data_IF_747818967106
#
_entry.id   IF_747818967106
#
_cell.length_a   1.000
_cell.length_b   1.000
_cell.length_c   1.000
_cell.angle_alpha   90.00
_cell.angle_beta   90.00
_cell.angle_gamma   90.00
#
_symmetry.space_group_name_H-M   'P 1'
#
loop_
_entity.id
_entity.type
_entity.pdbx_description
1 polymer ?
#
# COMPACT_ATOMS: atom_id res chain seq x y z
N UNK A 1 -44.91 14.30 -74.19
CA UNK A 1 -46.13 14.13 -73.60
C UNK A 1 -46.23 13.10 -72.32
N UNK A 2 -47.28 13.83 -71.56
CA UNK A 2 -47.95 12.98 -70.30
C UNK A 2 -47.42 12.79 -69.00
N UNK A 3 -46.96 13.38 -68.49
CA UNK A 3 -47.87 13.43 -66.82
C UNK A 3 -47.44 12.47 -65.78
N UNK A 4 -47.00 13.46 -64.41
CA UNK A 4 -47.91 12.90 -63.59
C UNK A 4 -48.41 11.95 -62.63
N UNK A 5 -47.43 11.65 -61.56
CA UNK A 5 -47.73 12.34 -60.37
C UNK A 5 -46.76 11.89 -58.85
N UNK A 6 -46.39 13.15 -58.16
CA UNK A 6 -46.40 12.97 -56.67
C UNK A 6 -46.50 11.93 -55.54
N UNK A 7 -45.56 12.16 -54.75
CA UNK A 7 -46.11 11.97 -53.58
C UNK A 7 -45.20 12.17 -52.06
N UNK A 8 -44.27 13.70 -51.72
CA UNK A 8 -44.47 14.07 -50.62
C UNK A 8 -44.57 13.26 -49.58
N UNK A 9 -42.77 13.62 -48.93
CA UNK A 9 -42.17 12.22 -47.67
C UNK A 9 -41.57 13.79 -46.91
N UNK A 10 -42.34 13.94 -46.09
CA UNK A 10 -41.84 15.43 -45.30
C UNK A 10 -40.55 14.38 -44.54
N UNK A 11 -39.70 15.43 -44.25
CA UNK A 11 -38.91 15.58 -42.59
C UNK A 11 -37.93 16.11 -42.30
N UNK A 12 -37.68 17.55 -42.49
CA UNK A 12 -37.31 17.65 -40.83
C UNK A 12 -35.68 18.50 -40.80
N UNK A 13 -35.24 19.18 -41.05
CA UNK A 13 -34.10 19.75 -40.49
C UNK A 13 -34.29 20.15 -39.13
N UNK A 14 -33.78 19.64 -38.14
CA UNK A 14 -34.10 19.98 -36.86
C UNK A 14 -32.65 20.51 -36.45
N UNK A 15 -32.36 21.94 -36.22
CA UNK A 15 -31.76 22.84 -35.48
C UNK A 15 -32.18 21.89 -33.91
N UNK A 16 -31.23 21.22 -33.65
CA UNK A 16 -31.47 21.42 -31.96
C UNK A 16 -30.52 22.01 -31.35
N UNK A 17 -30.71 22.96 -30.07
CA UNK A 17 -30.35 24.23 -29.48
C UNK A 17 -29.80 23.58 -28.19
N UNK A 18 -28.36 23.62 -27.64
CA UNK A 18 -27.91 23.78 -26.22
C UNK A 18 -29.02 22.77 -25.00
N UNK A 19 -28.27 21.57 -24.80
CA UNK A 19 -28.16 21.73 -23.36
C UNK A 19 -26.83 20.98 -23.00
N UNK A 20 -25.99 21.65 -22.32
CA UNK A 20 -25.50 21.57 -20.95
C UNK A 20 -26.02 20.43 -20.31
N UNK A 21 -25.94 19.48 -20.19
CA UNK A 21 -25.52 18.74 -19.25
C UNK A 21 -24.56 18.80 -18.55
N UNK A 22 -24.25 19.87 -18.04
CA UNK A 22 -23.65 20.33 -16.58
C UNK A 22 -24.43 19.28 -15.61
N UNK A 23 -24.12 18.02 -15.46
CA UNK A 23 -24.42 17.44 -14.49
C UNK A 23 -24.45 18.56 -13.17
N UNK A 24 -25.71 19.21 -13.01
CA UNK A 24 -25.99 20.14 -11.69
C UNK A 24 -25.23 19.69 -10.70
N UNK A 25 -24.50 20.38 -10.15
CA UNK A 25 -24.50 19.97 -8.21
C UNK A 25 -25.43 20.32 -7.69
N UNK A 26 -26.27 19.32 -8.02
CA UNK A 26 -27.09 19.57 -6.56
C UNK A 26 -26.68 19.50 -5.59
N UNK A 27 -26.74 20.67 -4.74
CA UNK A 27 -26.35 21.25 -3.48
C UNK A 27 -27.70 21.08 -2.63
N UNK A 28 -28.19 19.05 -2.15
CA UNK A 28 -29.07 19.72 -0.97
C UNK A 28 -28.44 18.52 0.23
N UNK A 29 -27.75 19.26 1.26
CA UNK A 29 -27.85 19.09 2.56
C UNK A 29 -27.78 17.75 2.44
N UNK A 30 -26.39 16.94 2.15
CA UNK A 30 -26.53 15.69 3.20
C UNK A 30 -24.87 15.49 3.75
N UNK A 31 -25.03 16.01 4.69
CA UNK A 31 -23.57 15.76 5.09
C UNK A 31 -23.32 13.99 5.26
N UNK A 32 -22.56 14.16 4.08
CA UNK A 32 -21.45 12.85 3.69
C UNK A 32 -20.91 13.06 4.97
N UNK A 33 -20.93 12.25 6.24
CA UNK A 33 -20.23 12.60 7.32
C UNK A 33 -19.31 11.55 7.52
N UNK A 34 -19.37 10.56 6.82
CA UNK A 34 -18.26 9.46 6.54
C UNK A 34 -17.52 9.26 4.94
N UNK A 35 -16.04 9.07 5.25
CA UNK A 35 -15.50 9.27 4.14
C UNK A 35 -15.32 7.56 4.31
N UNK A 36 -15.45 6.93 3.29
CA UNK A 36 -15.13 5.47 2.72
C UNK A 36 -14.31 5.16 1.83
N UNK A 37 -13.18 4.57 2.01
CA UNK A 37 -12.14 4.08 1.73
C UNK A 37 -12.18 2.31 1.08
N UNK A 38 -12.47 2.09 0.21
CA UNK A 38 -11.69 0.58 -0.49
C UNK A 38 -10.23 0.32 -0.87
N UNK A 39 -9.90 -0.42 -0.44
CA UNK A 39 -8.47 -1.23 -0.70
C UNK A 39 -8.60 -2.82 -0.47
N UNK A 40 -7.79 -3.02 -1.86
CA UNK A 40 -7.71 -4.82 -1.82
C UNK A 40 -6.09 -4.88 -1.58
N UNK A 41 -6.20 -6.00 -0.50
CA UNK A 41 -4.69 -5.96 -0.31
C UNK A 41 -4.47 -7.85 -0.83
N UNK A 42 -3.77 -8.13 -1.30
CA UNK A 42 -3.00 -9.01 -1.90
C UNK A 42 -1.80 -10.05 -1.21
N UNK A 43 -2.51 -11.17 -0.95
CA UNK A 43 -1.34 -12.12 -0.49
C UNK A 43 -1.02 -13.17 -1.21
N UNK A 44 0.44 -13.60 -1.20
CA UNK A 44 1.03 -14.48 -2.45
C UNK A 44 1.08 -15.83 -1.32
N UNK A 45 0.74 -15.59 -0.37
CA UNK A 45 0.99 -17.50 0.50
C UNK A 45 -0.33 -17.08 2.02
N UNK A 46 -0.94 -18.13 2.26
CA UNK A 46 -1.77 -18.15 3.60
C UNK A 46 -0.25 -18.25 5.08
N UNK A 47 0.89 -18.37 4.46
CA UNK A 47 1.25 -18.18 5.89
C UNK A 47 1.62 -17.10 6.60
N UNK A 48 1.31 -17.13 8.08
CA UNK A 48 2.36 -15.99 8.94
C UNK A 48 3.81 -15.94 9.18
N UNK A 49 4.98 -15.11 8.56
CA UNK A 49 6.42 -15.36 9.04
C UNK A 49 7.20 -16.24 9.92
N UNK A 50 6.13 -16.42 10.37
CA UNK A 50 6.85 -17.29 11.90
C UNK A 50 6.65 -18.92 11.35
N UNK A 51 5.76 -19.19 10.29
CA UNK A 51 5.64 -20.39 10.04
C UNK A 51 6.16 -21.18 8.88
N UNK A 52 7.56 -19.69 8.57
CA UNK A 52 8.43 -20.39 7.49
C UNK A 52 9.09 -22.05 8.07
N UNK A 53 9.02 -22.85 6.85
CA UNK A 53 9.82 -24.22 7.27
C UNK A 53 11.33 -23.89 7.67
N UNK A 54 12.13 -22.93 7.17
CA UNK A 54 13.43 -23.10 7.11
C UNK A 54 13.14 -21.24 8.20
N UNK A 55 14.19 -21.74 9.53
CA UNK A 55 14.59 -20.57 10.42
C UNK A 55 15.57 -19.43 9.79
N UNK A 56 15.27 -18.13 9.83
CA UNK A 56 15.43 -16.89 10.22
C UNK A 56 16.34 -16.40 11.45
N UNK A 57 16.89 -15.23 11.43
CA UNK A 57 16.75 -14.66 12.82
C UNK A 57 15.51 -13.40 13.07
N UNK A 58 14.95 -12.67 12.21
CA UNK A 58 14.27 -12.09 11.49
C UNK A 58 13.17 -12.64 10.73
N UNK A 59 11.93 -12.71 10.75
CA UNK A 59 10.39 -12.91 10.11
C UNK A 59 10.36 -11.64 9.17
N UNK A 60 9.96 -12.13 8.12
CA UNK A 60 9.85 -10.94 7.25
C UNK A 60 8.22 -10.05 7.78
N UNK A 61 7.54 -8.87 7.54
CA UNK A 61 6.60 -8.30 7.98
C UNK A 61 5.30 -8.53 7.06
N UNK A 62 4.32 -8.32 7.61
CA UNK A 62 2.73 -8.52 7.43
C UNK A 62 1.69 -7.15 7.02
N UNK A 63 2.68 -6.28 7.68
CA UNK A 63 1.40 -5.01 7.84
C UNK A 63 1.75 -3.96 6.17
N UNK A 64 0.27 -4.30 6.00
CA UNK A 64 -0.13 -3.38 4.90
C UNK A 64 0.20 -2.33 4.72
N UNK A 65 0.37 -1.35 4.12
CA UNK A 65 -0.09 0.29 4.38
C UNK A 65 -1.52 0.65 3.70
N UNK A 66 -2.29 1.32 4.21
CA UNK A 66 -3.10 1.42 3.87
C UNK A 66 -3.62 3.19 3.10
N UNK A 67 -3.05 3.48 2.60
CA UNK A 67 -2.72 4.73 2.18
C UNK A 67 -3.59 6.02 2.51
N UNK A 68 -3.78 5.63 3.58
CA UNK A 68 -4.67 6.72 4.74
C UNK A 68 -3.76 7.12 5.91
N UNK A 69 -3.65 8.74 6.10
CA UNK A 69 -2.81 9.06 6.75
C UNK A 69 -4.20 10.01 8.04
N UNK A 70 -4.24 9.69 9.25
CA UNK A 70 -4.90 10.39 9.81
C UNK A 70 -4.47 11.57 10.67
N UNK A 71 -5.18 12.66 10.52
CA UNK A 71 -4.29 14.02 10.93
C UNK A 71 -4.97 14.30 12.41
N UNK A 72 -5.55 13.76 13.16
CA UNK A 72 -6.19 13.81 14.19
C UNK A 72 -6.47 12.54 15.34
N UNK A 73 -6.80 12.73 16.65
CA UNK A 73 -7.28 11.36 17.30
C UNK A 73 -8.87 11.56 16.48
N UNK A 74 -9.47 10.06 16.09
CA UNK A 74 -10.30 9.89 15.80
C UNK A 74 -11.09 7.99 15.79
N UNK A 75 -12.30 8.00 15.85
CA UNK A 75 -12.59 6.33 15.20
C UNK A 75 -12.91 6.17 14.02
N UNK A 76 -12.42 5.15 13.38
CA UNK A 76 -12.51 4.41 11.92
C UNK A 76 -13.11 3.03 12.31
N UNK A 77 -14.32 2.83 11.23
CA UNK A 77 -14.49 1.16 11.35
C UNK A 77 -13.64 0.85 10.10
N UNK A 78 -13.69 -0.57 10.17
CA UNK A 78 -12.95 -1.41 10.16
C UNK A 78 -13.73 -2.41 9.45
N UNK A 79 -14.04 -3.01 7.78
CA UNK A 79 -14.42 -4.06 8.07
C UNK A 79 -13.70 -4.76 6.58
N UNK A 80 -13.29 -6.24 6.87
CA UNK A 80 -12.68 -7.11 5.98
C UNK A 80 -13.06 -8.51 5.18
N UNK A 81 -13.01 -8.32 4.23
CA UNK A 81 -14.35 -9.24 3.35
C UNK A 81 -13.70 -10.01 2.25
N UNK A 82 -13.65 -10.89 1.77
CA UNK A 82 -12.95 -11.68 0.75
C UNK A 82 -13.48 -12.95 0.27
N UNK A 83 -13.44 -14.03 -1.01
CA UNK A 83 -13.86 -14.91 -1.08
C UNK A 83 -13.18 -15.83 -0.69
N UNK A 84 -13.41 -17.24 0.29
CA UNK A 84 -12.51 -18.19 0.51
C UNK A 84 -11.45 -17.66 1.97
N UNK A 85 -11.48 -16.52 2.38
CA UNK A 85 -10.82 -16.05 3.71
C UNK A 85 -11.43 -16.19 4.61
N UNK A 86 -10.41 -16.43 6.01
CA UNK A 86 -10.73 -16.81 7.58
C UNK A 86 -9.66 -15.91 8.21
N UNK A 87 -9.87 -15.76 9.97
CA UNK A 87 -9.48 -15.18 10.74
C UNK A 87 -9.45 -13.69 10.84
N UNK A 88 -7.88 -13.39 11.06
CA UNK A 88 -8.02 -11.85 11.74
C UNK A 88 -6.84 -11.26 11.28
N UNK A 89 -7.01 -9.97 11.19
CA UNK A 89 -5.77 -8.98 11.15
C UNK A 89 -5.82 -7.62 12.29
N UNK A 90 -4.39 -6.97 12.49
CA UNK A 90 -4.59 -6.55 13.66
C UNK A 90 -4.05 -5.19 12.54
N UNK A 91 -5.20 -4.05 13.49
CA UNK A 91 -4.95 -2.36 12.92
C UNK A 91 -3.65 -1.56 13.32
N UNK A 92 -3.00 -1.40 12.84
CA UNK A 92 -2.00 -0.92 13.21
C UNK A 92 -1.75 0.83 13.03
N UNK A 93 -1.06 1.68 13.63
CA UNK A 93 -0.77 2.79 13.59
C UNK A 93 0.87 3.04 13.66
N UNK A 94 1.08 3.64 12.10
CA UNK A 94 2.66 4.25 11.29
C UNK A 94 2.71 5.86 11.99
N UNK A 95 3.40 6.11 13.06
CA UNK A 95 3.66 7.78 12.97
C UNK A 95 5.39 7.94 12.99
N UNK A 96 5.62 9.08 12.92
CA UNK A 96 6.90 9.16 12.63
C UNK A 96 7.91 9.07 14.08
N UNK A 97 7.24 8.23 15.26
CA UNK A 97 7.94 7.46 16.44
C UNK A 97 8.03 6.70 16.61
N UNK A 98 7.09 5.40 16.11
CA UNK A 98 6.88 4.46 16.33
C UNK A 98 5.51 3.65 14.73
N UNK A 99 5.83 1.87 14.94
CA UNK A 99 4.76 1.16 14.58
C UNK A 99 4.18 0.44 15.90
N UNK A 100 2.95 0.84 16.06
CA UNK A 100 1.59 0.18 17.18
C UNK A 100 0.57 -0.24 16.70
N UNK A 101 0.16 -1.94 17.11
CA UNK A 101 -0.64 -2.37 16.84
C UNK A 101 -1.94 -1.62 18.20
N UNK A 102 -3.00 -1.53 17.26
CA UNK A 102 -4.34 -0.33 18.34
C UNK A 102 -5.17 -1.72 18.20
N UNK A 103 -5.72 -3.00 17.36
CA UNK A 103 -7.05 -3.57 17.84
C UNK A 103 -7.15 -4.50 16.45
N UNK A 104 -7.35 -5.78 16.90
CA UNK A 104 -7.84 -6.68 16.25
C UNK A 104 -8.97 -6.70 15.65
N UNK A 105 -9.08 -7.07 14.32
CA UNK A 105 -10.44 -7.20 13.06
C UNK A 105 -10.48 -7.99 12.90
N UNK A 106 -12.01 -9.08 12.77
CA UNK A 106 -12.26 -10.09 12.53
C UNK A 106 -12.44 -10.17 11.03
N UNK A 107 -12.51 -10.94 9.76
CA UNK A 107 -13.01 -11.10 8.57
C UNK A 107 -14.28 -11.06 9.13
N UNK A 108 -15.14 -10.40 8.15
CA UNK A 108 -16.63 -10.52 8.18
C UNK A 108 -16.93 -9.80 9.33
N UNK A 109 -16.46 -8.75 10.38
CA UNK A 109 -16.69 -8.13 10.91
C UNK A 109 -16.76 -6.52 11.04
N UNK A 110 -17.70 -5.87 11.01
CA UNK A 110 -17.19 -4.54 10.89
C UNK A 110 -16.82 -4.26 12.48
N UNK A 111 -15.37 -3.01 12.76
CA UNK A 111 -15.33 -3.00 14.06
C UNK A 111 -14.74 -1.58 13.58
N UNK A 112 -15.29 -0.83 15.45
CA UNK A 112 -14.51 0.50 15.42
C UNK A 112 -13.33 0.15 15.92
N UNK A 113 -12.30 0.71 15.57
CA UNK A 113 -11.06 1.06 16.15
C UNK A 113 -10.99 2.70 16.51
N UNK A 114 -10.57 3.42 17.83
CA UNK A 114 -9.73 4.56 18.43
C UNK A 114 -8.50 4.35 17.70
N UNK A 115 -8.16 5.38 17.43
CA UNK A 115 -7.28 5.93 16.19
C UNK A 115 -6.42 7.47 17.55
N UNK A 116 -5.49 7.10 17.76
CA UNK A 116 -5.32 8.04 19.00
C UNK A 116 -5.06 9.63 19.13
N UNK A 117 -4.28 9.23 17.57
CA UNK A 117 -3.14 10.45 16.89
C UNK A 117 -2.92 10.79 15.77
N UNK A 118 -2.44 11.80 14.96
CA UNK A 118 -1.76 11.84 13.32
C UNK A 118 -0.73 10.03 12.92
N UNK A 119 -0.98 9.66 12.05
CA UNK A 119 -0.01 8.87 11.68
C UNK A 119 -0.67 8.48 10.57
N UNK A 120 -0.28 7.16 9.65
CA UNK A 120 -0.62 6.23 8.30
C UNK A 120 -1.29 4.92 9.22
N UNK A 121 -2.32 4.27 8.56
CA UNK A 121 -2.77 3.28 8.94
C UNK A 121 -2.10 2.20 8.59
N UNK A 122 -2.02 1.25 8.88
CA UNK A 122 -1.19 -0.26 8.67
C UNK A 122 -2.56 -1.32 8.74
N UNK A 123 -2.62 -2.72 8.05
CA UNK A 123 -3.01 -3.54 8.33
C UNK A 123 -2.13 -5.25 8.52
N UNK A 124 -1.74 -5.11 10.03
CA UNK A 124 -1.30 -6.60 10.00
C UNK A 124 -2.00 -7.94 9.66
N UNK A 125 -1.98 -8.35 8.48
CA UNK A 125 -2.71 -9.37 7.79
C UNK A 125 -2.08 -11.10 7.68
N UNK A 126 -1.14 -11.06 8.44
CA UNK A 126 -0.52 -11.99 8.35
C UNK A 126 -1.19 -13.47 9.00
N UNK A 127 -2.36 -13.05 10.10
CA UNK A 127 -3.28 -14.26 10.49
C UNK A 127 -4.25 -14.56 9.49
N UNK A 128 -4.66 -13.83 8.30
CA UNK A 128 -5.47 -13.87 7.32
C UNK A 128 -5.29 -15.31 6.53
N UNK A 129 -5.92 -16.31 5.92
CA UNK A 129 -5.98 -17.26 5.30
C UNK A 129 -6.70 -17.60 4.41
N UNK A 130 -6.16 -18.23 3.42
CA UNK A 130 -7.15 -19.05 2.27
C UNK A 130 -7.74 -20.38 2.36
N UNK A 131 -9.07 -20.42 2.38
CA UNK A 131 -9.66 -21.91 2.54
C UNK A 131 -9.08 -22.84 1.34
N UNK A 132 -8.30 -22.71 0.15
CA UNK A 132 -7.41 -23.15 -0.70
C UNK A 132 -5.91 -23.74 -0.24
N UNK A 133 -5.02 -23.70 -1.25
CA UNK A 133 -3.42 -24.47 -1.12
C UNK A 133 -2.92 -22.91 -0.53
N UNK A 134 -1.90 -23.28 0.24
CA UNK A 134 -1.28 -22.62 1.38
C UNK A 134 -0.31 -21.83 0.29
N UNK A 135 0.29 -21.88 -1.23
CA UNK A 135 0.66 -21.46 -1.47
C UNK A 135 -0.17 -20.61 -2.82
N UNK A 136 -1.56 -20.72 -2.63
CA UNK A 136 -2.56 -19.84 -3.78
C UNK A 136 -2.39 -18.38 -3.51
N UNK A 137 -2.56 -17.78 -4.12
CA UNK A 137 -2.24 -16.17 -4.41
C UNK A 137 -3.97 -15.49 -3.75
N UNK A 138 -4.35 -14.87 -3.03
CA UNK A 138 -5.76 -14.45 -2.47
C UNK A 138 -5.54 -13.14 -2.40
N UNK A 139 -6.58 -12.46 -2.50
CA UNK A 139 -6.82 -11.03 -1.69
C UNK A 139 -8.09 -10.59 -1.26
N UNK A 140 -7.92 -9.35 0.11
CA UNK A 140 -9.20 -9.68 0.54
C UNK A 140 -9.31 -8.01 -0.09
N UNK A 141 -10.68 -7.65 0.30
CA UNK A 141 -11.48 -6.28 0.24
C UNK A 141 -11.53 -5.51 1.69
N UNK A 142 -10.59 -4.70 1.86
CA UNK A 142 -10.97 -3.71 2.97
C UNK A 142 -11.21 -2.34 3.10
N UNK A 143 -12.62 -2.21 3.79
CA UNK A 143 -13.32 -0.81 3.67
C UNK A 143 -13.05 -0.14 5.23
N UNK A 144 -12.42 0.78 4.88
CA UNK A 144 -12.49 2.12 5.99
C UNK A 144 -13.66 2.96 5.92
N UNK A 145 -13.94 3.29 7.44
CA UNK A 145 -15.01 4.33 6.78
C UNK A 145 -14.70 5.90 8.22
N UNK A 146 -14.25 6.42 7.93
CA UNK A 146 -13.67 7.53 8.60
C UNK A 146 -15.04 8.40 9.00
N UNK A 147 -14.64 8.29 10.56
CA UNK A 147 -16.15 9.38 11.26
C UNK A 147 -15.79 10.71 11.10
N UNK A 148 -16.45 11.41 10.11
CA UNK A 148 -16.71 12.78 10.26
C UNK A 148 -15.01 13.77 10.29
N UNK A 149 -14.40 13.31 10.08
CA UNK A 149 -12.38 13.67 10.81
C UNK A 149 -11.71 13.52 9.35
N UNK A 150 -10.60 14.68 9.50
CA UNK A 150 -9.99 14.81 8.26
C UNK A 150 -9.15 14.23 7.93
N UNK A 151 -8.50 13.53 7.11
CA UNK A 151 -7.72 12.46 6.97
C UNK A 151 -7.00 12.57 5.48
N UNK A 152 -5.58 12.17 5.03
CA UNK A 152 -5.24 12.49 3.62
C UNK A 152 -5.21 11.09 3.06
N UNK A 153 -4.78 11.31 1.60
CA UNK A 153 -4.49 9.88 1.23
C UNK A 153 -3.07 10.35 1.04
N UNK A 154 -2.28 9.10 1.55
CA UNK A 154 -1.16 9.11 1.66
C UNK A 154 -0.60 9.06 -0.24
N UNK A 155 0.40 10.03 -0.38
CA UNK A 155 0.80 10.07 -2.26
C UNK A 155 1.56 8.33 -2.32
N UNK A 156 1.10 7.90 -3.06
CA UNK A 156 1.15 6.38 -3.10
C UNK A 156 1.84 5.99 -4.33
N UNK A 157 2.68 5.66 -4.84
CA UNK A 157 3.12 5.01 -6.18
C UNK A 157 3.55 3.60 -5.82
N UNK A 158 2.16 2.93 -6.55
CA UNK A 158 2.48 0.84 -6.58
C UNK A 158 2.43 0.42 -7.60
N UNK A 159 3.78 -0.26 -8.01
CA UNK A 159 3.92 -0.68 -9.33
C UNK A 159 3.45 -2.12 -9.48
N UNK A 160 2.31 -2.81 -8.61
CA UNK A 160 1.85 -4.05 -8.89
C UNK A 160 0.77 -4.19 -10.00
N UNK A 161 0.61 -4.66 -10.71
CA UNK A 161 -0.48 -4.95 -11.61
C UNK A 161 -1.71 -4.52 -10.82
N UNK A 162 -1.99 -5.06 -9.33
CA UNK A 162 -3.23 -5.02 -8.78
C UNK A 162 -3.21 -3.74 -7.88
N UNK A 163 -3.47 -2.99 -7.91
CA UNK A 163 -2.78 -1.90 -6.99
C UNK A 163 -3.95 -1.37 -5.59
N UNK A 164 -3.44 -0.99 -4.57
CA UNK A 164 -4.25 -1.17 -3.25
C UNK A 164 -5.54 -0.39 -3.37
N UNK A 165 -5.59 0.93 -4.55
CA UNK A 165 -6.74 1.42 -4.15
C UNK A 165 -6.24 2.18 -5.95
N UNK A 166 -7.49 2.49 -5.91
CA UNK A 166 -7.79 3.47 -7.38
C UNK A 166 -6.49 4.81 -7.31
N UNK A 167 -6.72 5.48 -6.09
CA UNK A 167 -5.98 7.03 -6.18
C UNK A 167 -4.62 6.70 -5.78
N UNK A 168 -3.83 5.82 -6.17
CA UNK A 168 -2.31 5.55 -6.43
C UNK A 168 -2.05 6.42 -7.68
N UNK A 169 -0.88 6.94 -7.70
CA UNK A 169 -0.28 8.05 -8.30
C UNK A 169 0.80 7.58 -9.45
N UNK A 170 0.95 7.92 -10.73
CA UNK A 170 1.85 7.50 -11.75
C UNK A 170 3.17 8.03 -10.91
N UNK A 171 4.31 7.77 -11.67
CA UNK A 171 5.42 8.09 -11.31
C UNK A 171 5.88 9.52 -11.03
N UNK A 172 5.68 10.30 -12.25
CA UNK A 172 5.49 11.64 -12.34
C UNK A 172 4.89 12.52 -11.54
N UNK A 173 3.24 12.21 -11.05
CA UNK A 173 2.31 13.26 -10.30
C UNK A 173 2.95 12.44 -8.28
N UNK A 174 3.64 11.09 -8.30
CA UNK A 174 4.22 11.05 -7.41
C UNK A 174 4.99 11.96 -6.73
N UNK A 175 6.04 12.04 -7.46
CA UNK A 175 7.29 13.16 -7.35
C UNK A 175 7.12 14.39 -7.03
N UNK A 176 5.95 15.39 -7.82
CA UNK A 176 5.32 16.76 -8.25
C UNK A 176 4.82 16.31 -7.08
N UNK A 177 4.24 15.62 -6.19
CA UNK A 177 3.04 15.34 -4.98
C UNK A 177 3.63 15.95 -3.83
N UNK A 178 5.02 14.60 -3.82
CA UNK A 178 5.66 14.18 -2.72
C UNK A 178 6.84 15.68 -1.99
N UNK A 179 7.42 16.10 -3.27
CA UNK A 179 7.95 17.18 -3.45
C UNK A 179 7.48 18.56 -3.23
N UNK A 180 5.78 18.45 -3.65
CA UNK A 180 5.23 19.67 -2.92
C UNK A 180 5.68 20.44 -1.99
N UNK A 181 5.54 21.82 -0.61
CA UNK A 181 5.63 21.88 -0.02
C UNK A 181 4.38 21.85 1.04
N UNK A 182 3.22 21.22 0.50
CA UNK A 182 2.16 21.12 1.49
C UNK A 182 2.13 19.56 2.03
N UNK A 183 2.78 18.83 1.11
CA UNK A 183 3.14 17.29 1.95
C UNK A 183 4.62 16.93 2.70
N UNK A 184 4.99 18.10 2.12
CA UNK A 184 6.57 17.75 3.17
C UNK A 184 6.46 17.00 4.57
N UNK A 185 5.75 17.58 5.13
CA UNK A 185 5.73 16.85 6.73
C UNK A 185 4.41 15.62 7.00
N UNK A 186 3.95 14.70 5.22
CA UNK A 186 3.08 13.97 5.31
C UNK A 186 3.73 12.87 4.87
N UNK A 187 3.26 11.37 4.66
CA UNK A 187 3.98 10.40 4.30
C UNK A 187 3.60 10.21 2.92
N UNK A 188 4.78 8.54 2.42
CA UNK A 188 4.85 8.78 1.57
C UNK A 188 5.09 7.00 1.67
N UNK A 189 4.42 6.40 0.02
CA UNK A 189 4.40 5.22 -0.26
C UNK A 189 5.15 4.35 -1.39
N UNK A 190 5.72 3.55 -1.15
CA UNK A 190 6.13 3.25 -2.50
C UNK A 190 5.68 1.85 -2.21
N UNK A 191 5.18 0.62 -3.30
CA UNK A 191 4.29 -0.42 -2.89
C UNK A 191 5.07 -1.33 -4.56
N UNK A 192 5.70 -2.75 -4.00
CA UNK A 192 6.07 -3.62 -4.91
C UNK A 192 5.26 -4.72 -4.48
N UNK A 193 5.78 -5.91 -5.16
CA UNK A 193 4.59 -7.05 -5.15
C UNK A 193 5.68 -7.99 -3.34
N UNK A 194 6.95 -7.46 -3.01
CA UNK A 194 7.51 -8.45 -2.08
C UNK A 194 8.21 -6.98 -1.17
N UNK A 195 8.05 -5.53 -1.03
CA UNK A 195 8.59 -4.77 -0.69
C UNK A 195 7.18 -3.09 -0.72
N UNK A 196 7.19 -2.82 0.78
CA UNK A 196 6.71 -1.56 1.46
C UNK A 196 7.24 -0.20 1.52
N UNK A 197 7.50 0.56 1.25
CA UNK A 197 8.55 1.60 1.61
C UNK A 197 7.48 2.25 1.79
N UNK A 198 7.45 3.16 3.32
CA UNK A 198 6.74 3.85 3.80
C UNK A 198 7.96 5.22 4.69
N UNK A 199 7.54 6.18 4.29
CA UNK A 199 8.35 7.21 4.63
C UNK A 199 7.89 8.65 5.51
N UNK A 200 7.46 8.29 6.49
CA UNK A 200 6.80 9.29 7.62
C UNK A 200 7.20 10.57 7.25
N UNK A 201 7.71 10.87 6.42
CA UNK A 201 8.16 12.36 6.11
C UNK A 201 8.35 12.45 4.65
N UNK A 202 7.98 13.35 3.70
CA UNK A 202 7.99 12.81 2.28
C UNK A 202 9.13 13.87 2.19
N UNK A 203 9.82 15.06 3.08
CA UNK A 203 10.61 15.95 2.71
C UNK A 203 12.08 15.06 2.68
N UNK A 204 11.98 13.91 3.63
CA UNK A 204 13.41 12.91 3.66
C UNK A 204 13.40 11.92 2.50
N UNK A 205 12.54 12.10 1.63
CA UNK A 205 12.45 11.34 0.06
C UNK A 205 14.10 12.52 -0.73
N UNK A 206 15.24 11.69 -1.37
CA UNK A 206 15.69 12.01 -2.37
C UNK A 206 15.21 12.31 -3.30
N UNK A 207 15.61 13.71 -4.19
CA UNK A 207 14.48 14.61 -4.93
C UNK A 207 15.13 13.93 -6.03
N UNK A 208 16.03 13.14 -6.52
CA UNK A 208 16.34 12.64 -7.44
C UNK A 208 15.77 10.65 -7.61
N UNK A 209 14.66 10.85 -6.88
CA UNK A 209 14.07 9.44 -6.77
C UNK A 209 13.81 9.37 -7.84
N UNK A 210 13.97 7.69 -7.99
CA UNK A 210 13.35 7.04 -9.42
C UNK A 210 12.22 5.85 -9.03
N UNK A 211 11.25 6.16 -8.77
CA UNK A 211 10.10 5.22 -7.32
C UNK A 211 10.26 3.68 -8.61
N UNK A 212 9.95 3.64 -9.47
CA UNK A 212 10.48 2.22 -10.02
C UNK A 212 11.78 1.88 -10.20
N UNK A 213 12.56 2.20 -10.27
CA UNK A 213 13.99 1.54 -10.05
C UNK A 213 14.34 1.28 -8.65
N UNK A 214 13.76 2.48 -7.72
CA UNK A 214 14.23 1.83 -6.25
C UNK A 214 13.44 0.65 -6.21
N UNK A 215 12.15 0.57 -6.26
CA UNK A 215 11.13 -0.69 -5.94
C UNK A 215 11.82 -1.85 -6.52
N UNK A 216 12.61 -2.00 -7.67
CA UNK A 216 13.16 -2.78 -8.31
C UNK A 216 14.12 -2.87 -8.00
N UNK A 217 15.22 -2.28 -7.55
CA UNK A 217 16.32 -2.61 -6.85
C UNK A 217 15.98 -3.59 -5.33
N UNK A 218 14.86 -3.01 -4.39
CA UNK A 218 14.93 -3.57 -3.45
C UNK A 218 14.55 -4.92 -3.79
N UNK A 219 13.29 -5.30 -4.94
CA UNK A 219 13.12 -7.00 -5.67
C UNK A 219 14.24 -7.81 -5.87
N UNK A 220 15.05 -7.13 -6.62
CA UNK A 220 15.92 -7.50 -6.94
C UNK A 220 17.48 -8.13 -5.90
N UNK A 221 17.02 -7.33 -5.14
CA UNK A 221 17.91 -7.85 -3.68
C UNK A 221 17.05 -8.77 -2.46
N UNK A 222 16.06 -9.51 -2.35
CA UNK A 222 15.11 -10.11 -2.12
C UNK A 222 15.35 -11.25 -3.01
N UNK A 223 15.29 -11.24 -4.05
CA UNK A 223 15.52 -12.60 -4.78
C UNK A 223 16.73 -12.75 -5.08
N UNK A 224 17.53 -11.97 -4.35
CA UNK A 224 19.13 -12.18 -4.18
C UNK A 224 19.24 -13.09 -3.56
N UNK A 225 18.70 -12.68 -2.10
CA UNK A 225 19.10 -13.13 -0.59
C UNK A 225 18.28 -14.60 -0.85
N UNK A 226 17.09 -14.77 -1.02
CA UNK A 226 16.47 -15.80 -1.18
C UNK A 226 17.21 -16.92 -1.76
N UNK A 227 17.83 -16.25 -3.11
CA UNK A 227 18.71 -17.43 -4.14
C UNK A 227 20.30 -17.72 -3.34
N UNK A 228 20.36 -16.70 -2.42
CA UNK A 228 21.84 -17.27 -1.77
C UNK A 228 21.77 -18.26 -0.51
N UNK A 229 20.36 -17.92 0.39
CA UNK A 229 19.63 -18.29 1.04
C UNK A 229 19.47 -20.10 0.44
N UNK A 230 19.48 -20.50 -0.86
CA UNK A 230 18.88 -21.07 -1.42
C UNK A 230 17.61 -21.97 -1.15
N UNK A 231 16.22 -20.64 -1.16
CA UNK A 231 15.37 -21.19 -1.43
C UNK A 231 14.83 -21.11 -2.42
N UNK A 232 14.36 -21.61 -3.37
CA UNK A 232 14.27 -21.74 -4.78
C UNK A 232 12.63 -22.46 -5.25
N UNK A 233 11.89 -21.62 -6.13
CA UNK A 233 9.98 -22.03 -6.49
C UNK A 233 10.32 -22.99 -6.94
N UNK A 234 11.69 -23.26 -7.87
CA UNK A 234 11.53 -24.33 -8.70
C UNK A 234 11.44 -26.08 -7.86
N UNK A 235 12.25 -25.58 -6.38
CA UNK A 235 12.58 -27.01 -5.36
C UNK A 235 11.18 -27.29 -4.52
N UNK A 236 10.79 -28.60 -4.87
CA UNK A 236 9.40 -29.51 -4.17
C UNK A 236 9.37 -29.77 -2.51
N UNK A 237 10.86 -29.10 -2.31
CA UNK A 237 11.38 -29.45 -0.82
C UNK A 237 10.44 -28.08 -0.10
N UNK A 238 9.69 -28.12 0.63
CA UNK A 238 8.80 -26.84 1.64
C UNK A 238 10.16 -25.98 2.43
N UNK A 239 11.15 -26.92 2.89
CA UNK A 239 11.99 -26.03 3.75
C UNK A 239 12.81 -24.80 2.72
N UNK A 240 12.98 -25.26 1.61
CA UNK A 240 13.19 -23.86 0.20
C UNK A 240 12.26 -23.76 -0.50
N UNK A 241 11.36 -23.20 -0.07
CA UNK A 241 10.27 -22.42 -0.41
C UNK A 241 10.57 -20.95 0.38
N UNK A 242 10.38 -20.01 -1.18
CA UNK A 242 10.60 -18.63 -1.01
C UNK A 242 9.91 -17.96 0.17
N UNK A 243 10.70 -17.00 0.31
CA UNK A 243 9.99 -16.45 1.75
C UNK A 243 8.72 -14.95 1.10
N UNK A 244 7.48 -15.41 1.01
CA UNK A 244 6.59 -14.81 0.01
C UNK A 244 5.69 -13.63 1.14
N UNK A 245 5.91 -13.42 2.37
CA UNK A 245 5.49 -12.01 3.12
C UNK A 245 6.68 -11.26 2.22
N UNK A 246 6.27 -9.35 2.69
CA UNK A 246 7.42 -8.51 2.04
C UNK A 246 7.92 -8.21 3.37
N UNK A 247 8.85 -7.36 3.00
CA UNK A 247 9.62 -6.36 3.35
C UNK A 247 9.44 -5.19 3.74
N UNK A 248 9.02 -4.32 4.91
CA UNK A 248 8.53 -2.84 5.22
C UNK A 248 10.27 -2.50 5.68
N UNK A 249 10.50 -1.41 4.60
CA UNK A 249 11.19 -0.25 5.01
C UNK A 249 10.57 0.93 5.44
N UNK A 250 11.29 1.68 6.59
CA UNK A 250 10.40 2.60 6.79
C UNK A 250 11.85 3.44 7.90
N UNK A 251 11.46 4.60 8.71
CA UNK A 251 12.39 4.85 9.84
C UNK A 251 11.23 5.68 10.83
N UNK A 252 11.56 5.59 11.90
CA UNK A 252 11.28 6.40 12.82
C UNK A 252 12.24 6.78 13.75
N UNK A 253 11.57 7.75 14.77
CA UNK A 253 12.57 8.51 15.99
C UNK A 253 13.24 7.43 17.17
N UNK A 254 12.54 6.52 17.59
CA UNK A 254 12.83 5.43 18.35
C UNK A 254 13.96 4.62 17.85
N UNK A 255 14.30 4.72 16.86
CA UNK A 255 15.02 3.48 16.05
C UNK A 255 16.26 4.13 16.72
N UNK A 256 17.47 2.87 17.10
CA UNK A 256 18.67 2.87 17.80
C UNK A 256 19.19 2.95 16.65
N UNK A 257 20.42 4.11 16.13
CA UNK A 257 21.34 3.39 15.32
C UNK A 257 21.24 4.28 13.94
N UNK A 258 22.64 3.77 12.50
CA UNK A 258 22.17 4.58 11.60
C UNK A 258 21.25 3.72 10.49
N UNK A 259 21.71 2.49 10.48
CA UNK A 259 20.23 1.94 9.80
C UNK A 259 20.17 0.51 11.03
N UNK A 260 19.52 -0.11 10.56
CA UNK A 260 18.68 -1.51 11.24
C UNK A 260 17.79 -2.46 10.25
N UNK A 261 18.28 -3.09 10.45
CA UNK A 261 17.18 -4.90 10.41
C UNK A 261 16.82 -5.32 12.05
N UNK A 262 15.25 -5.00 12.28
CA UNK A 262 14.93 -5.03 13.67
C UNK A 262 13.66 -5.53 13.61
N UNK A 263 12.83 -6.33 14.41
CA UNK A 263 11.29 -6.30 14.56
C UNK A 263 9.88 -6.26 13.58
N UNK A 264 11.44 -7.25 12.19
CA UNK A 264 10.33 -7.09 10.90
C UNK A 264 10.63 -6.50 9.97
N UNK A 265 11.07 -5.10 10.44
CA UNK A 265 11.77 -4.30 9.24
C UNK A 265 12.90 -3.46 8.97
N UNK A 266 13.57 -3.27 7.95
CA UNK A 266 14.55 -2.63 7.22
C UNK A 266 14.03 -0.88 8.15
N UNK A 267 14.69 -0.43 8.97
CA UNK A 267 14.38 0.44 10.02
C UNK A 267 15.79 1.57 9.89
N UNK A 268 15.55 2.84 10.69
CA UNK A 268 16.27 3.63 10.58
C UNK A 268 16.30 5.07 11.23
N UNK A 269 16.45 6.53 11.23
CA UNK A 269 16.48 7.23 11.55
C UNK A 269 15.80 8.28 10.51
N UNK A 270 14.45 9.28 10.45
CA UNK A 270 14.33 9.71 9.31
C UNK A 270 14.80 10.37 8.38
N UNK A 271 15.82 11.42 9.11
CA UNK A 271 17.04 11.93 7.96
C UNK A 271 17.73 10.77 7.29
N UNK A 272 17.98 9.48 7.85
CA UNK A 272 18.97 8.76 7.44
C UNK A 272 18.19 7.91 6.14
N UNK A 273 16.55 7.94 6.14
CA UNK A 273 16.05 7.02 4.95
C UNK A 273 16.80 6.80 3.67
N UNK A 274 17.27 8.09 3.09
CA UNK A 274 17.91 8.27 1.80
C UNK A 274 18.69 7.17 1.52
N UNK A 275 19.21 6.46 2.39
CA UNK A 275 19.86 5.42 2.67
C UNK A 275 19.92 4.41 2.06
N UNK A 276 18.27 3.80 1.87
CA UNK A 276 17.43 2.54 1.14
C UNK A 276 17.10 3.14 -0.19
N UNK A 277 17.07 4.22 -0.73
CA UNK A 277 17.11 5.29 -1.74
C UNK A 277 18.16 4.80 -2.48
N UNK A 278 19.64 4.44 -2.01
CA UNK A 278 20.66 4.34 -3.15
C UNK A 278 20.36 3.41 -4.25
N UNK A 279 21.17 3.48 -5.30
CA UNK A 279 21.53 2.65 -6.87
C UNK A 279 22.97 2.08 -6.34
N UNK A 280 22.69 1.11 -6.43
CA UNK A 280 23.88 0.00 -6.14
C UNK A 280 25.22 0.10 -7.22
N UNK A 281 24.63 0.87 -8.65
CA UNK A 281 25.62 0.39 -9.48
C UNK A 281 26.54 1.88 -9.41
N UNK A 282 25.88 3.28 -8.95
CA UNK A 282 26.41 4.35 -8.82
C UNK A 282 26.93 5.06 -7.77
N UNK A 283 26.40 3.99 -6.26
CA UNK A 283 26.15 4.00 -4.65
C UNK A 283 26.90 3.50 -3.93
N UNK A 284 27.79 3.54 -3.38
CA UNK A 284 27.53 3.26 -2.03
C UNK A 284 26.95 2.51 -1.36
N UNK A 285 26.28 1.14 -1.49
CA UNK A 285 25.07 0.66 -0.82
C UNK A 285 25.23 -0.72 0.27
N UNK A 286 26.48 -0.59 0.65
CA UNK A 286 26.92 -1.69 1.96
C UNK A 286 25.53 -1.56 2.69
N UNK A 287 25.51 -0.65 3.32
CA UNK A 287 24.70 -0.68 4.14
C UNK A 287 23.33 -1.09 4.36
N UNK A 288 22.78 -0.79 2.77
CA UNK A 288 21.14 -1.74 2.65
C UNK A 288 21.12 -3.13 2.44
N UNK A 289 22.48 -3.46 1.86
CA UNK A 289 22.66 -4.93 1.71
C UNK A 289 22.82 -5.67 3.26
N UNK A 290 24.26 -5.23 4.14
CA UNK A 290 24.06 -5.31 5.74
C UNK A 290 22.75 -5.66 6.01
N UNK A 291 21.88 -5.14 6.54
CA UNK A 291 20.69 -4.90 6.90
C UNK A 291 19.90 -5.91 6.38
N UNK A 292 19.83 -6.30 5.24
CA UNK A 292 19.08 -7.18 4.38
C UNK A 292 19.30 -8.71 4.58
N UNK A 293 21.06 -8.27 4.54
CA UNK A 293 21.33 -10.42 5.55
C UNK A 293 21.44 -10.31 6.71
N UNK A 294 20.77 -9.31 7.67
CA UNK A 294 20.39 -9.35 8.84
C UNK A 294 18.91 -10.11 8.71
N UNK A 295 17.85 -10.14 7.66
CA UNK A 295 16.73 -10.63 7.59
C UNK A 295 17.13 -12.34 7.25
N UNK A 296 18.27 -12.43 6.56
CA UNK A 296 17.86 -13.53 6.41
C UNK A 296 19.18 -14.57 6.95
#
# INVERSE_FOLDING_TARGET
MNKKFIVTGLLVSMLITNTNTVTAFSSTNTVTKDSIENLKIYRKTSLSPGQDNKKFNITFHISEPLGIEVMEATEVDVLITGEGISGSANLALHDVNNLRGLKNVRVGEKTTVHIPRKGELFLEVGNIKYDGNVDDDFSLDVTITLNGKDYKITPTYDMRKEKITDKVLDEEKFEETIFSKENSEDGALLISDNVRIYVPKSKYIPKDIDASDTLDTHEKIIATYNKVAGLDEKNNDEINRPRENFVLVSARNEQAGYMSAGGQMLDTLPQNIHEYFKKPKTQDVWGMYHEYGHMY
#
